data_IF_251250290742
#
_entry.id   IF_251250290742
#
_cell.length_a   1.000
_cell.length_b   1.000
_cell.length_c   1.000
_cell.angle_alpha   90.00
_cell.angle_beta   90.00
_cell.angle_gamma   90.00
#
_symmetry.space_group_name_H-M   'P 1'
#
loop_
_entity.id
_entity.type
_entity.pdbx_description
1 polymer ?
#
# COMPACT_ATOMS: atom_id res chain seq x y z
N UNK A 1 -23.88 15.44 -16.44
CA UNK A 1 -24.11 14.53 -15.69
C UNK A 1 -23.84 14.27 -14.61
N UNK A 2 -24.44 14.63 -13.06
CA UNK A 2 -24.09 14.58 -11.68
C UNK A 2 -23.53 13.13 -11.92
N UNK A 3 -22.53 13.06 -10.23
CA UNK A 3 -22.11 11.65 -10.15
C UNK A 3 -23.20 10.35 -9.96
N UNK A 4 -24.30 10.56 -9.43
CA UNK A 4 -25.77 9.87 -9.08
C UNK A 4 -25.76 9.57 -10.20
N UNK A 5 -25.98 10.09 -11.58
CA UNK A 5 -26.72 9.77 -12.77
C UNK A 5 -25.78 8.57 -13.29
N UNK A 6 -24.24 8.79 -13.04
CA UNK A 6 -23.28 8.11 -13.94
C UNK A 6 -23.28 6.88 -13.53
N UNK A 7 -23.09 6.66 -11.82
CA UNK A 7 -23.70 5.06 -11.46
C UNK A 7 -24.95 4.65 -11.56
N UNK A 8 -26.03 5.17 -11.53
CA UNK A 8 -27.16 4.79 -12.39
C UNK A 8 -26.97 3.71 -13.62
N UNK A 9 -26.55 4.68 -14.61
CA UNK A 9 -26.18 4.46 -15.66
C UNK A 9 -25.12 3.39 -15.87
N UNK A 10 -24.21 3.21 -14.87
CA UNK A 10 -23.14 1.68 -14.90
C UNK A 10 -23.62 0.83 -14.01
N UNK A 11 -24.62 0.95 -13.24
CA UNK A 11 -25.48 -0.15 -12.88
C UNK A 11 -25.93 -0.98 -13.45
N UNK A 12 -26.94 -0.17 -14.53
CA UNK A 12 -27.85 -0.96 -15.48
C UNK A 12 -26.83 -1.64 -16.55
N UNK A 13 -25.83 -1.28 -17.06
CA UNK A 13 -24.84 -1.44 -17.51
C UNK A 13 -24.57 -3.11 -17.20
N UNK A 14 -24.19 -2.75 -15.93
CA UNK A 14 -23.04 -4.05 -15.65
C UNK A 14 -24.18 -4.93 -15.32
N UNK A 15 -25.35 -4.67 -15.15
CA UNK A 15 -27.06 -5.59 -14.86
C UNK A 15 -27.41 -6.26 -16.13
N UNK A 16 -27.06 -5.70 -17.17
CA UNK A 16 -27.32 -5.92 -18.86
C UNK A 16 -26.58 -7.37 -19.24
N UNK A 17 -24.82 -6.53 -18.41
CA UNK A 17 -24.13 -7.81 -18.84
C UNK A 17 -23.92 -8.93 -18.38
N UNK A 18 -24.61 -9.04 -17.37
CA UNK A 18 -24.49 -9.95 -16.07
C UNK A 18 -25.47 -10.70 -16.90
N UNK A 19 -26.97 -10.43 -17.53
CA UNK A 19 -27.84 -10.90 -18.20
C UNK A 19 -27.38 -11.44 -19.11
N UNK A 20 -26.35 -10.96 -20.04
CA UNK A 20 -26.20 -11.48 -21.49
C UNK A 20 -25.24 -12.19 -21.28
N UNK A 21 -24.77 -12.52 -19.99
CA UNK A 21 -23.05 -14.19 -19.99
C UNK A 21 -22.62 -13.61 -20.96
N UNK A 22 -22.42 -12.30 -21.94
CA UNK A 22 -21.37 -12.35 -22.61
C UNK A 22 -19.91 -11.86 -22.00
N UNK A 23 -18.62 -12.08 -22.06
CA UNK A 23 -17.27 -11.77 -21.90
C UNK A 23 -17.59 -10.12 -21.60
N UNK A 24 -16.86 -9.48 -20.86
CA UNK A 24 -16.78 -8.19 -20.83
C UNK A 24 -16.23 -7.38 -21.69
N UNK A 25 -15.45 -7.84 -22.97
CA UNK A 25 -14.89 -7.05 -23.72
C UNK A 25 -16.40 -7.26 -25.09
N UNK A 26 -16.63 -8.25 -24.94
CA UNK A 26 -17.57 -8.36 -26.30
C UNK A 26 -19.15 -7.56 -25.56
N UNK A 27 -19.12 -7.45 -24.81
CA UNK A 27 -20.55 -6.57 -24.38
C UNK A 27 -20.06 -4.81 -24.67
N UNK A 28 -18.85 -4.87 -24.27
CA UNK A 28 -18.44 -3.72 -24.09
C UNK A 28 -18.14 -3.15 -25.91
N UNK A 29 -17.80 -4.21 -26.97
CA UNK A 29 -18.31 -3.68 -28.00
C UNK A 29 -19.53 -4.07 -28.86
N UNK A 30 -20.47 -4.69 -27.87
CA UNK A 30 -21.77 -3.92 -29.00
C UNK A 30 -22.28 -3.23 -28.02
N UNK A 31 -22.30 -2.43 -27.18
CA UNK A 31 -22.91 -1.47 -26.54
C UNK A 31 -22.20 -0.38 -27.19
N UNK A 32 -20.86 -0.36 -27.50
CA UNK A 32 -20.07 1.05 -27.73
C UNK A 32 -19.46 1.34 -26.71
N UNK A 33 -19.06 0.89 -25.48
CA UNK A 33 -18.57 1.12 -24.34
C UNK A 33 -17.07 1.04 -24.11
N UNK A 34 -16.42 2.07 -23.49
CA UNK A 34 -14.95 1.93 -23.32
C UNK A 34 -14.69 0.97 -22.09
N UNK A 35 -14.09 -0.11 -22.60
CA UNK A 35 -13.35 -1.32 -21.95
C UNK A 35 -13.04 -0.73 -20.94
N UNK A 36 -11.78 0.00 -20.33
CA UNK A 36 -11.57 0.46 -19.04
C UNK A 36 -12.54 1.10 -18.28
N UNK A 37 -13.64 1.86 -18.13
CA UNK A 37 -14.81 2.41 -17.83
C UNK A 37 -15.73 1.36 -17.07
N UNK A 38 -15.76 0.54 -18.13
CA UNK A 38 -16.58 -0.90 -17.77
C UNK A 38 -16.09 -1.58 -16.62
N UNK A 39 -14.35 -2.31 -16.88
CA UNK A 39 -14.48 -2.50 -16.00
C UNK A 39 -13.57 -2.14 -14.04
N UNK A 40 -13.61 -0.72 -14.68
CA UNK A 40 -13.78 -0.51 -13.32
C UNK A 40 -14.72 0.06 -12.45
N UNK A 41 -16.14 0.05 -13.29
CA UNK A 41 -17.69 0.30 -12.65
C UNK A 41 -17.87 -1.32 -12.12
N UNK A 42 -17.24 -2.65 -13.02
CA UNK A 42 -17.49 -3.61 -12.60
C UNK A 42 -17.23 -4.21 -11.57
N UNK A 43 -15.49 -3.89 -11.04
CA UNK A 43 -15.03 -4.00 -9.93
C UNK A 43 -15.78 -3.21 -8.87
N UNK A 44 -16.20 -1.90 -8.70
CA UNK A 44 -16.78 -0.95 -7.98
C UNK A 44 -17.85 -2.02 -7.50
N UNK A 45 -18.89 -1.85 -8.32
CA UNK A 45 -20.18 -2.65 -7.92
C UNK A 45 -20.49 -4.25 -7.38
N UNK A 46 -19.20 -4.81 -7.96
CA UNK A 46 -19.15 -6.21 -7.85
C UNK A 46 -18.66 -5.97 -6.36
N UNK A 47 -17.66 -5.14 -6.32
CA UNK A 47 -16.49 -5.32 -4.65
C UNK A 47 -17.79 -4.98 -3.22
N UNK A 48 -18.86 -4.07 -3.87
CA UNK A 48 -19.83 -3.59 -3.04
C UNK A 48 -20.40 -4.58 -2.54
N UNK A 49 -20.80 -5.68 -3.36
CA UNK A 49 -21.92 -6.58 -3.08
C UNK A 49 -20.85 -8.06 -2.35
N UNK A 50 -19.54 -7.92 -2.38
CA UNK A 50 -19.09 -8.84 -1.80
C UNK A 50 -17.95 -8.32 -0.71
N UNK A 51 -18.39 -7.73 0.75
CA UNK A 51 -17.67 -7.19 1.44
C UNK A 51 -16.46 -8.62 2.45
N UNK A 52 -15.51 -9.13 1.15
CA UNK A 52 -14.69 -9.98 1.61
C UNK A 52 -14.02 -9.94 0.57
N UNK A 53 -13.18 -8.48 0.62
CA UNK A 53 -11.65 -8.01 0.12
C UNK A 53 -10.62 -9.05 0.22
N UNK A 54 -10.52 -10.58 -0.32
CA UNK A 54 -9.02 -10.57 -0.27
C UNK A 54 -8.02 -9.61 -0.44
N UNK A 55 -7.40 -9.24 0.32
CA UNK A 55 -6.46 -8.50 -0.04
C UNK A 55 -5.81 -8.79 -1.38
N UNK A 56 -5.59 -8.33 -2.49
CA UNK A 56 -5.51 -8.33 -4.02
C UNK A 56 -3.75 -8.45 -3.63
N UNK A 57 -2.87 -8.93 -4.04
CA UNK A 57 -1.49 -8.67 -3.69
C UNK A 57 -1.32 -7.33 -3.39
N UNK A 58 -0.54 -6.83 -2.63
CA UNK A 58 -0.48 -5.64 -2.04
C UNK A 58 1.05 -5.95 -1.42
N UNK A 59 1.37 -4.88 -1.40
CA UNK A 59 3.07 -4.70 -0.97
C UNK A 59 2.96 -5.63 0.51
N UNK A 60 4.17 -6.48 -0.01
CA UNK A 60 3.42 -7.50 1.16
C UNK A 60 5.02 -6.34 2.48
N UNK A 61 4.51 -6.09 3.98
CA UNK A 61 5.04 -5.79 4.61
C UNK A 61 6.76 -6.57 4.70
N UNK A 62 8.06 -6.30 4.77
CA UNK A 62 9.33 -6.90 5.06
C UNK A 62 9.16 -6.38 6.55
N UNK A 63 8.82 -7.06 7.37
CA UNK A 63 9.28 -7.31 9.09
C UNK A 63 10.65 -7.69 8.79
N UNK A 64 11.83 -6.21 8.97
CA UNK A 64 12.78 -6.17 9.39
C UNK A 64 13.20 -7.27 10.28
N UNK A 65 14.11 -8.31 10.43
CA UNK A 65 14.60 -9.11 11.42
C UNK A 65 15.38 -8.49 12.06
N UNK A 66 14.64 -7.98 13.17
CA UNK A 66 15.32 -7.51 14.44
C UNK A 66 16.43 -8.46 15.23
N UNK A 67 17.59 -8.52 14.24
CA UNK A 67 18.58 -9.47 14.95
C UNK A 67 19.24 -8.47 16.01
N UNK A 68 18.51 -8.88 17.27
CA UNK A 68 19.07 -8.33 18.66
C UNK A 68 17.96 -8.84 19.17
N UNK A 69 18.60 -10.25 19.80
CA UNK A 69 18.18 -11.17 21.15
C UNK A 69 17.92 -10.13 21.68
N UNK A 70 16.45 -10.59 22.48
CA UNK A 70 15.56 -10.23 23.78
C UNK A 70 16.90 -10.62 24.67
N UNK A 71 17.31 -9.04 25.49
CA UNK A 71 17.93 -9.12 26.67
C UNK A 71 17.65 -7.89 27.14
N UNK A 72 16.94 -7.91 28.16
CA UNK A 72 16.69 -6.86 29.18
C UNK A 72 16.87 -5.23 28.65
N UNK A 73 15.37 -4.56 28.66
CA UNK A 73 15.23 -3.30 28.77
C UNK A 73 16.07 -2.58 29.48
N UNK A 74 17.21 -1.83 29.15
CA UNK A 74 18.13 -0.89 30.22
C UNK A 74 18.76 -0.27 28.55
N UNK A 75 18.42 1.26 28.53
CA UNK A 75 18.68 2.27 27.97
C UNK A 75 18.54 2.46 26.75
N UNK A 76 17.78 3.07 26.07
CA UNK A 76 17.69 3.90 24.93
C UNK A 76 18.66 4.52 24.13
N UNK A 77 19.71 3.34 23.39
CA UNK A 77 20.36 3.90 23.11
C UNK A 77 20.36 4.78 21.55
N UNK A 78 20.83 6.09 21.68
CA UNK A 78 20.27 7.21 20.16
C UNK A 78 21.24 6.50 19.11
N UNK A 79 20.62 6.43 18.02
CA UNK A 79 21.43 6.23 16.76
C UNK A 79 21.94 7.56 16.04
N UNK A 80 23.11 7.49 15.17
CA UNK A 80 23.43 8.72 14.37
C UNK A 80 23.94 8.15 13.40
N UNK A 81 23.64 8.55 11.77
CA UNK A 81 24.49 7.80 10.96
C UNK A 81 24.88 9.46 10.33
N UNK A 82 25.84 9.58 9.55
CA UNK A 82 26.78 10.66 8.95
C UNK A 82 27.07 10.30 7.38
N UNK A 83 26.63 11.33 6.39
CA UNK A 83 27.04 11.14 5.39
C UNK A 83 28.59 10.78 4.90
N UNK A 84 28.31 9.55 4.36
CA UNK A 84 29.67 8.83 4.60
C UNK A 84 28.81 7.28 4.67
N UNK A 85 27.93 6.75 5.09
CA UNK A 85 27.44 5.44 5.65
C UNK A 85 27.79 5.01 7.09
N UNK A 86 28.67 5.88 7.77
CA UNK A 86 28.86 5.05 9.10
C UNK A 86 27.99 5.64 9.56
N UNK A 87 27.42 4.50 11.02
CA UNK A 87 26.37 4.94 12.28
C UNK A 87 26.88 4.68 13.11
N UNK A 88 26.66 5.03 14.18
CA UNK A 88 27.11 5.36 15.39
C UNK A 88 26.10 4.98 16.24
N UNK A 89 26.01 3.51 16.93
CA UNK A 89 24.47 3.48 17.62
C UNK A 89 25.02 2.80 19.31
N UNK A 90 23.90 2.81 19.75
CA UNK A 90 24.19 2.85 21.44
C UNK A 90 24.05 3.92 22.03
N UNK A 91 24.48 5.50 21.55
CA UNK A 91 24.59 6.51 22.22
C UNK A 91 23.77 6.44 23.59
N UNK A 92 24.31 7.01 24.76
CA UNK A 92 23.70 7.67 25.71
C UNK A 92 24.24 8.31 26.68
N UNK A 93 23.70 9.18 27.85
CA UNK A 93 24.31 9.91 28.85
C UNK A 93 25.68 10.23 29.24
N UNK A 94 26.07 8.53 28.86
CA UNK A 94 27.19 8.65 30.25
C UNK A 94 28.46 8.64 28.56
N UNK A 95 28.27 8.12 27.36
CA UNK A 95 29.24 7.97 26.42
C UNK A 95 28.89 9.19 25.54
N UNK A 96 28.00 10.04 25.53
CA UNK A 96 27.67 10.94 24.41
C UNK A 96 28.87 12.20 24.02
N UNK A 97 29.82 12.31 25.37
CA UNK A 97 31.09 12.99 25.48
C UNK A 97 31.58 12.45 24.36
N UNK A 98 31.71 11.02 23.86
CA UNK A 98 33.11 10.31 23.26
C UNK A 98 32.33 11.02 21.99
N UNK A 99 31.29 10.70 21.27
CA UNK A 99 30.56 11.34 20.07
C UNK A 99 32.12 12.85 19.45
N UNK A 100 31.52 13.76 20.19
CA UNK A 100 32.90 14.58 19.98
C UNK A 100 34.36 14.67 19.47
N UNK A 101 34.35 13.64 20.30
CA UNK A 101 35.96 13.15 19.84
C UNK A 101 36.08 12.57 18.85
N UNK A 102 35.06 11.52 18.67
CA UNK A 102 35.25 10.71 17.38
C UNK A 102 35.16 11.42 16.52
N UNK A 103 33.84 12.70 16.25
CA UNK A 103 33.72 13.72 14.91
C UNK A 103 34.80 14.50 15.01
N UNK A 104 35.81 14.63 15.70
CA UNK A 104 36.83 15.29 15.72
C UNK A 104 37.88 14.64 14.70
N UNK A 105 37.90 13.46 14.66
CA UNK A 105 38.71 12.77 14.57
C UNK A 105 39.42 11.92 13.00
N UNK A 106 37.39 12.42 12.64
CA UNK A 106 37.03 12.38 10.85
C UNK A 106 37.04 13.35 10.21
#
# INVERSE_FOLDING_TARGET
>A
MTHQEREQYWQQQVTEWQASGLSGMAFCKQQALTYHQFSYWRQKLLASASATKEPAAGFATVAYPNTGTAKEIDSTGLAVSLPGGITITGLHAGNVALLGDILRQL
#
